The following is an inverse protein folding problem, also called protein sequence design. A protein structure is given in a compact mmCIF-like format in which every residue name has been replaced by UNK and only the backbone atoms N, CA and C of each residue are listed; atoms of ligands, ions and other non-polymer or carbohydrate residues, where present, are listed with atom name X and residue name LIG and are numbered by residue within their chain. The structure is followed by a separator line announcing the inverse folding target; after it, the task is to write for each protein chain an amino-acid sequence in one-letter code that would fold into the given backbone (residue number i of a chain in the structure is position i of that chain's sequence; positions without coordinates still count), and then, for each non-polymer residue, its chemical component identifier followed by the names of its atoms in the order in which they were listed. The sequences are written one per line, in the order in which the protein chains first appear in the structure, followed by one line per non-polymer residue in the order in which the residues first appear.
data_IF_464704435346
#
_entry.id   IF_464704435346
#
_cell.length_a   1.000
_cell.length_b   1.000
_cell.length_c   1.000
_cell.angle_alpha   90.00
_cell.angle_beta   90.00
_cell.angle_gamma   90.00
#
_symmetry.space_group_name_H-M   'P 1'
#
loop_
_entity.id
_entity.type
_entity.pdbx_description
1 polymer ?
#
# COMPACT_ATOMS: atom_id res chain seq x y z
N UNK A 1 51.47 -17.25 -60.19
CA UNK A 1 50.83 -15.73 -59.32
C UNK A 1 49.78 -15.63 -59.00
N UNK A 2 49.66 -15.10 -57.33
CA UNK A 2 49.06 -14.91 -56.35
C UNK A 2 47.49 -15.11 -55.91
N UNK A 3 46.86 -15.94 -55.48
CA UNK A 3 45.48 -16.15 -54.96
C UNK A 3 45.77 -15.52 -53.78
N UNK A 4 45.16 -14.00 -53.26
CA UNK A 4 45.21 -13.29 -51.70
C UNK A 4 43.47 -13.96 -51.19
N UNK A 5 43.66 -14.95 -50.51
CA UNK A 5 41.85 -15.04 -49.88
C UNK A 5 41.89 -13.37 -48.70
N UNK A 6 40.57 -12.84 -49.21
CA UNK A 6 40.57 -12.09 -47.85
C UNK A 6 39.54 -12.32 -46.94
N UNK A 7 40.02 -12.66 -45.47
CA UNK A 7 39.02 -12.86 -44.76
C UNK A 7 38.23 -12.01 -43.93
N UNK A 8 37.44 -12.01 -44.41
CA UNK A 8 36.11 -11.30 -43.56
C UNK A 8 36.22 -11.32 -42.40
N UNK A 9 36.72 -10.81 -41.23
CA UNK A 9 36.40 -10.48 -40.25
C UNK A 9 35.56 -9.89 -39.61
N UNK A 10 33.75 -10.57 -39.40
CA UNK A 10 32.87 -10.18 -38.69
C UNK A 10 33.27 -9.81 -37.58
N UNK A 11 33.51 -8.17 -37.62
CA UNK A 11 33.54 -8.17 -36.30
C UNK A 11 31.60 -7.98 -35.85
N UNK A 12 31.60 -8.99 -34.46
CA UNK A 12 30.06 -9.29 -34.22
C UNK A 12 30.09 -7.91 -33.40
N UNK A 13 29.73 -6.89 -33.44
CA UNK A 13 29.34 -5.51 -32.82
C UNK A 13 28.59 -6.29 -31.53
N UNK A 14 28.97 -6.87 -30.31
CA UNK A 14 27.82 -7.20 -29.28
C UNK A 14 27.77 -5.68 -28.51
N UNK A 15 26.14 -5.08 -28.69
CA UNK A 15 25.74 -4.24 -28.44
C UNK A 15 25.27 -5.17 -26.63
N UNK A 16 26.09 -4.49 -26.04
CA UNK A 16 26.14 -4.27 -24.80
C UNK A 16 25.21 -3.60 -24.10
N UNK A 17 23.55 -4.47 -24.70
CA UNK A 17 22.53 -3.34 -24.38
C UNK A 17 22.56 -3.21 -22.55
N UNK A 18 23.23 -1.91 -22.35
CA UNK A 18 22.79 -1.59 -21.14
C UNK A 18 21.57 -1.15 -20.76
N UNK A 19 21.19 -2.38 -19.77
CA UNK A 19 19.90 -2.27 -19.57
C UNK A 19 19.59 -1.39 -18.30
N UNK A 20 19.56 0.26 -19.12
CA UNK A 20 18.95 1.24 -18.09
C UNK A 20 17.58 0.96 -17.18
N UNK A 21 17.98 0.43 -15.97
CA UNK A 21 16.68 0.98 -14.84
C UNK A 21 15.74 1.45 -15.09
N UNK A 22 14.31 1.02 -14.92
CA UNK A 22 13.38 2.23 -15.34
C UNK A 22 12.63 1.86 -13.95
N UNK A 23 11.70 2.80 -13.90
CA UNK A 23 10.49 3.28 -12.78
C UNK A 23 9.67 2.48 -13.29
N UNK A 24 8.99 1.84 -12.52
CA UNK A 24 7.80 0.26 -12.86
C UNK A 24 6.75 1.06 -11.75
N UNK A 25 5.45 1.48 -12.41
CA UNK A 25 4.68 1.43 -11.42
C UNK A 25 3.37 0.75 -11.30
N UNK A 26 2.98 0.33 -10.74
CA UNK A 26 1.74 -0.90 -10.64
C UNK A 26 0.20 -0.20 -11.01
N UNK A 27 -0.38 -0.62 -12.42
CA UNK A 27 -1.54 -0.20 -12.15
C UNK A 27 -2.64 -0.79 -12.88
N UNK A 28 -3.90 -0.59 -12.97
CA UNK A 28 -4.97 -1.32 -13.01
C UNK A 28 -5.40 -2.46 -12.37
N UNK A 29 -5.72 -2.45 -11.05
CA UNK A 29 -6.15 -2.98 -10.42
C UNK A 29 -5.35 -4.59 -9.98
N UNK A 30 -6.65 -5.39 -9.33
CA UNK A 30 -5.65 -6.50 -9.13
C UNK A 30 -5.33 -7.44 -10.31
N UNK A 31 -4.14 -8.21 -9.74
CA UNK A 31 -3.61 -8.94 -10.91
C UNK A 31 -2.63 -9.76 -10.75
N UNK A 32 -1.69 -10.39 -11.59
CA UNK A 32 -0.61 -11.12 -11.55
C UNK A 32 0.78 -10.24 -12.00
N UNK A 33 1.82 -10.53 -11.25
CA UNK A 33 3.24 -9.38 -11.16
C UNK A 33 3.91 -9.38 -12.57
N UNK A 34 3.48 -10.33 -13.36
CA UNK A 34 4.39 -10.90 -14.57
C UNK A 34 3.73 -10.54 -15.67
N UNK A 35 2.31 -10.00 -15.67
CA UNK A 35 1.28 -9.34 -16.55
C UNK A 35 1.93 -8.15 -16.96
N UNK A 36 2.77 -7.95 -18.16
CA UNK A 36 2.88 -6.24 -18.35
C UNK A 36 1.84 -5.21 -18.66
N UNK A 37 0.40 -5.81 -18.77
CA UNK A 37 -0.59 -4.98 -18.68
C UNK A 37 -1.16 -4.43 -17.53
N UNK A 38 -0.45 -4.44 -15.80
CA UNK A 38 -0.36 -3.97 -15.00
C UNK A 38 0.73 -3.55 -14.54
N UNK A 39 1.80 -2.82 -15.34
CA UNK A 39 2.95 -2.04 -15.48
C UNK A 39 2.80 -0.75 -16.27
N UNK A 40 3.02 0.06 -15.56
CA UNK A 40 3.23 2.08 -16.44
C UNK A 40 4.61 2.06 -16.00
N UNK A 41 5.10 3.42 -16.58
CA UNK A 41 5.93 4.01 -16.63
C UNK A 41 6.19 5.28 -15.89
N UNK A 42 4.66 5.78 -15.54
CA UNK A 42 4.24 6.73 -14.45
C UNK A 42 3.06 6.22 -13.77
N UNK A 43 2.73 6.98 -12.12
CA UNK A 43 2.14 6.55 -11.92
C UNK A 43 0.19 6.83 -12.14
N UNK A 44 -0.16 6.21 -12.35
CA UNK A 44 -1.95 5.91 -12.69
C UNK A 44 -1.76 5.92 -14.50
N UNK A 45 -0.51 5.48 -14.86
CA UNK A 45 -0.65 5.53 -15.85
C UNK A 45 -0.89 4.47 -16.84
N UNK A 46 -1.11 4.21 -18.19
CA UNK A 46 -1.35 3.52 -18.97
C UNK A 46 -0.13 2.26 -18.75
N UNK A 47 -0.74 0.89 -18.07
CA UNK A 47 -0.20 -0.75 -18.69
C UNK A 47 0.12 -1.17 -20.05
N UNK A 48 0.89 -1.73 -19.53
CA UNK A 48 1.84 -2.60 -21.04
C UNK A 48 3.36 -1.85 -21.12
N UNK A 49 4.18 -1.71 -20.25
CA UNK A 49 5.38 -1.05 -20.83
C UNK A 49 6.01 -2.34 -20.58
N UNK A 50 5.88 -3.25 -19.67
CA UNK A 50 6.66 -4.61 -19.41
C UNK A 50 6.47 -4.89 -18.16
N UNK A 51 7.35 -6.05 -18.04
CA UNK A 51 7.92 -6.13 -16.57
C UNK A 51 9.02 -6.08 -15.60
N UNK A 52 8.74 -6.17 -14.07
CA UNK A 52 9.95 -5.10 -13.89
C UNK A 52 11.31 -6.60 -13.57
N UNK A 53 12.39 -5.86 -13.69
CA UNK A 53 13.15 -6.76 -13.63
C UNK A 53 14.64 -6.30 -12.32
N UNK A 54 15.66 -6.80 -12.07
CA UNK A 54 16.63 -6.70 -10.93
C UNK A 54 17.05 -5.61 -11.28
N UNK A 55 17.24 -4.77 -12.19
CA UNK A 55 17.48 -3.21 -12.79
C UNK A 55 16.19 -2.15 -12.36
N UNK A 56 14.94 -2.70 -12.08
CA UNK A 56 14.18 -1.67 -12.34
C UNK A 56 13.53 -1.33 -10.61
N UNK A 57 13.30 -0.08 -10.64
CA UNK A 57 12.48 0.42 -9.26
C UNK A 57 11.05 -0.02 -9.21
N UNK A 58 10.42 -0.69 -8.73
CA UNK A 58 8.69 -0.84 -8.10
C UNK A 58 8.21 0.06 -7.32
N UNK A 59 7.24 0.50 -7.77
CA UNK A 59 6.26 1.48 -7.18
C UNK A 59 4.88 0.85 -6.95
N UNK A 60 3.75 0.17 -5.86
CA UNK A 60 2.57 0.04 -5.16
C UNK A 60 2.11 1.60 -5.12
N UNK A 61 1.47 2.31 -5.01
CA UNK A 61 0.92 3.43 -4.68
C UNK A 61 -0.67 3.46 -4.88
N UNK A 62 -0.80 4.51 -3.85
CA UNK A 62 -2.45 5.25 -3.95
C UNK A 62 -3.34 5.25 -5.03
N UNK A 63 -2.28 5.02 -6.69
CA UNK A 63 -3.10 5.14 -8.10
C UNK A 63 -2.99 4.10 -8.70
N UNK A 64 -2.41 2.92 -8.12
CA UNK A 64 -2.38 1.83 -8.63
C UNK A 64 -3.27 1.29 -8.15
N UNK A 65 -4.85 1.18 -7.55
CA UNK A 65 -6.52 0.98 -7.82
C UNK A 65 -7.17 2.06 -7.99
N UNK A 66 -8.28 1.63 -8.54
CA UNK A 66 -9.63 2.36 -8.53
C UNK A 66 -10.54 1.96 -7.62
N UNK A 67 -10.07 0.29 -7.39
CA UNK A 67 -11.34 0.02 -6.31
C UNK A 67 -10.80 -0.56 -5.11
N UNK A 68 -10.95 -0.84 -4.33
CA UNK A 68 -10.51 -1.58 -2.76
C UNK A 68 -10.41 -3.05 -2.93
N UNK A 69 -9.44 -3.53 -1.97
CA UNK A 69 -9.48 -5.30 -2.08
C UNK A 69 -9.11 -5.36 -3.09
N UNK A 70 -8.23 -5.08 -3.86
CA UNK A 70 -7.96 -6.09 -4.91
C UNK A 70 -6.13 -6.55 -4.87
N UNK A 71 -5.79 -7.72 -5.35
CA UNK A 71 -5.30 -9.14 -5.14
C UNK A 71 -4.18 -8.50 -6.01
N UNK A 72 -2.57 -8.26 -5.68
CA UNK A 72 -1.88 -8.16 -6.88
C UNK A 72 -1.09 -10.00 -6.35
N UNK A 73 -1.11 -10.59 -7.33
CA UNK A 73 -0.36 -12.27 -7.05
C UNK A 73 0.76 -12.23 -7.97
N UNK A 74 1.81 -12.62 -6.38
CA UNK A 74 2.97 -13.13 -7.66
C UNK A 74 2.75 -14.69 -7.31
N UNK A 75 3.26 -15.23 -8.90
CA UNK A 75 2.84 -16.61 -8.94
C UNK A 75 4.38 -17.11 -9.45
N UNK A 76 5.29 -16.79 -9.82
CA UNK A 76 6.83 -17.04 -9.92
C UNK A 76 7.70 -16.05 -9.08
N UNK A 77 9.09 -16.63 -9.22
CA UNK A 77 10.15 -15.90 -8.12
C UNK A 77 9.57 -14.55 -9.59
N UNK A 78 10.12 -13.43 -8.79
CA UNK A 78 10.37 -11.88 -9.27
C UNK A 78 11.78 -11.35 -8.88
N UNK A 79 12.28 -10.34 -9.51
CA UNK A 79 13.44 -10.13 -9.58
C UNK A 79 13.02 -8.32 -9.87
N UNK A 80 13.14 -7.35 -8.51
CA UNK A 80 13.06 -5.82 -8.97
C UNK A 80 15.02 -5.57 -8.10
N UNK A 81 15.02 -3.72 -8.70
CA UNK A 81 15.93 -3.33 -8.00
C UNK A 81 15.37 -2.86 -6.80
N UNK A 82 14.52 -2.48 -6.90
CA UNK A 82 14.08 -1.57 -5.25
C UNK A 82 12.33 -1.45 -5.28
N UNK A 83 11.92 -1.54 -4.02
CA UNK A 83 10.24 -1.76 -4.10
C UNK A 83 10.08 -1.10 -2.77
N UNK A 84 9.00 -0.29 -3.47
CA UNK A 84 8.40 0.94 -2.68
C UNK A 84 7.17 0.50 -2.44
N UNK A 85 6.17 0.36 -1.56
CA UNK A 85 4.73 0.47 -1.47
C UNK A 85 4.20 1.65 -0.56
N UNK A 86 3.71 2.66 -0.87
CA UNK A 86 3.51 3.85 -0.04
C UNK A 86 2.20 4.40 0.08
N UNK A 87 1.87 5.29 0.76
CA UNK A 87 0.46 6.04 0.57
C UNK A 87 -0.83 5.42 0.41
N UNK A 88 -1.94 5.61 1.28
CA UNK A 88 -3.17 5.57 1.11
C UNK A 88 -4.11 4.73 0.13
N UNK A 89 -3.77 3.83 -0.66
CA UNK A 89 -3.91 2.70 -1.32
C UNK A 89 -5.40 2.47 -0.16
N UNK A 90 -6.24 1.95 -0.98
CA UNK A 90 -7.53 1.10 -0.50
C UNK A 90 -6.80 -0.16 0.24
N UNK A 91 -7.17 -0.81 0.88
CA UNK A 91 -7.19 -1.76 1.23
C UNK A 91 -6.69 -2.98 -0.05
N UNK A 92 -5.68 -2.93 -0.17
CA UNK A 92 -4.81 -4.61 -1.14
C UNK A 92 -4.12 -5.42 -0.80
N UNK A 93 -4.27 -6.58 -1.20
CA UNK A 93 -3.70 -8.21 -0.65
C UNK A 93 -2.92 -8.15 -1.93
N UNK A 94 -1.62 -8.16 -1.16
CA UNK A 94 -0.21 -8.86 -1.39
C UNK A 94 -0.21 -10.25 -1.15
N UNK A 95 -0.27 -11.15 -2.26
CA UNK A 95 -0.50 -12.71 -2.42
C UNK A 95 0.80 -13.44 -3.16
N UNK A 96 1.46 -14.29 -2.19
CA UNK A 96 2.05 -15.08 -2.68
C UNK A 96 2.32 -16.72 -2.25
N UNK A 97 2.59 -17.97 -2.34
CA UNK A 97 3.45 -18.99 -1.67
C UNK A 97 4.87 -19.80 -1.67
N UNK A 98 4.60 -20.48 -0.27
CA UNK A 98 6.12 -20.78 0.31
C UNK A 98 7.23 -20.93 -0.78
N UNK A 99 6.83 -21.09 -2.10
CA UNK A 99 7.63 -21.50 -2.93
C UNK A 99 8.50 -20.25 -3.65
N UNK A 100 7.38 -19.29 -3.83
CA UNK A 100 7.95 -18.59 -4.22
C UNK A 100 8.94 -17.58 -3.71
N UNK A 101 10.04 -16.53 -4.79
CA UNK A 101 11.20 -15.38 -4.24
C UNK A 101 10.61 -14.34 -4.64
N UNK A 102 10.44 -13.27 -3.97
CA UNK A 102 10.65 -12.01 -4.08
C UNK A 102 12.48 -11.41 -3.98
N UNK A 103 12.40 -11.52 -4.99
CA UNK A 103 14.21 -10.61 -4.97
C UNK A 103 14.60 -9.44 -5.32
N UNK A 104 14.81 -9.28 -4.21
CA UNK A 104 15.09 -7.65 -4.40
C UNK A 104 16.67 -7.33 -3.92
N UNK A 105 17.23 -6.39 -5.23
CA UNK A 105 18.70 -6.25 -5.54
C UNK A 105 19.24 -4.74 -4.94
N UNK A 106 18.29 -4.51 -4.24
CA UNK A 106 18.65 -2.77 -3.60
C UNK A 106 17.73 -2.91 -2.37
N UNK A 107 17.02 -1.56 -2.48
CA UNK A 107 16.40 -1.30 -0.67
C UNK A 107 14.42 -1.64 -1.04
N UNK A 108 14.02 -1.50 -0.17
CA UNK A 108 13.01 -1.68 -0.02
C UNK A 108 11.90 -0.80 1.35
N UNK A 109 10.92 -0.51 0.68
CA UNK A 109 10.24 0.59 1.42
C UNK A 109 9.02 0.15 1.63
N UNK A 110 8.40 0.21 2.55
CA UNK A 110 6.67 -0.99 3.10
C UNK A 110 6.32 -0.32 3.74
N UNK A 111 5.26 0.46 3.48
CA UNK A 111 4.74 0.96 4.82
C UNK A 111 2.97 0.42 4.76
N UNK A 112 2.26 0.46 6.28
CA UNK A 112 1.41 -0.57 6.57
C UNK A 112 0.12 -0.01 6.32
N UNK A 113 -0.50 0.05 4.98
CA UNK A 113 -1.58 0.24 4.61
C UNK A 113 -1.67 -0.92 3.52
N UNK A 114 -1.59 -2.71 3.55
CA UNK A 114 -2.17 -3.63 2.32
C UNK A 114 -2.47 -5.03 3.35
N UNK A 115 -3.38 -5.34 3.15
CA UNK A 115 -3.35 -6.78 3.57
C UNK A 115 -1.70 -8.03 3.22
N UNK A 116 -1.10 -8.40 4.19
CA UNK A 116 -0.14 -9.04 3.69
C UNK A 116 -0.36 -10.90 3.66
N UNK A 117 -0.39 -11.29 2.38
CA UNK A 117 -0.75 -12.63 2.53
C UNK A 117 0.45 -13.41 1.33
N UNK A 118 1.49 -12.55 1.62
CA UNK A 118 2.97 -13.29 0.87
C UNK A 118 3.31 -14.31 1.90
N UNK A 119 3.67 -15.27 1.49
CA UNK A 119 3.82 -16.50 2.68
C UNK A 119 5.25 -16.76 1.98
N UNK A 120 5.64 -16.33 0.70
CA UNK A 120 7.05 -16.37 0.14
C UNK A 120 8.75 -16.19 0.64
N UNK A 121 9.58 -16.35 0.21
CA UNK A 121 10.71 -15.94 0.42
C UNK A 121 11.33 -14.53 -0.13
N UNK A 122 11.39 -13.24 0.98
CA UNK A 122 11.78 -12.00 0.44
C UNK A 122 13.55 -12.69 0.84
N UNK A 123 14.45 -12.09 -0.63
CA UNK A 123 15.56 -12.83 -0.60
C UNK A 123 16.35 -11.10 -0.89
N UNK A 124 17.47 -10.47 0.22
CA UNK A 124 18.07 -9.39 -0.78
C UNK A 124 19.21 -9.49 -1.24
N UNK A 125 19.32 -9.58 -2.65
CA UNK A 125 20.33 -9.87 -2.99
C UNK A 125 21.19 -8.63 -3.57
N UNK A 126 22.42 -8.48 -3.81
CA UNK A 126 23.38 -7.68 -4.25
C UNK A 126 24.44 -7.78 -4.15
N UNK A 127 25.05 -6.68 -4.86
CA UNK A 127 26.72 -6.82 -4.90
C UNK A 127 27.53 -5.91 -3.43
N UNK A 128 28.97 -5.72 -3.39
CA UNK A 128 29.45 -5.77 -2.16
C UNK A 128 29.23 -4.05 -2.19
N UNK A 129 29.15 -3.09 -2.87
CA UNK A 129 28.92 -2.03 -2.77
C UNK A 129 27.61 -1.46 -2.65
N UNK A 130 26.42 -2.51 -2.61
CA UNK A 130 24.99 -1.51 -2.31
C UNK A 130 25.11 -1.35 -0.89
N UNK A 131 24.59 -0.55 -0.60
CA UNK A 131 23.24 -0.56 0.26
C UNK A 131 22.34 -0.48 0.30
N UNK A 132 21.51 -1.38 1.20
CA UNK A 132 20.03 -1.38 1.50
C UNK A 132 19.58 -1.00 2.50
N UNK A 133 18.58 0.28 2.59
CA UNK A 133 17.58 0.55 2.97
C UNK A 133 16.59 -0.42 3.37
N UNK A 134 15.98 -1.05 4.46
CA UNK A 134 14.87 -1.89 4.73
C UNK A 134 13.86 -1.30 5.58
N UNK A 135 12.77 -0.77 5.16
CA UNK A 135 11.81 -0.16 5.63
C UNK A 135 10.97 -1.34 5.89
N UNK A 136 10.64 -2.25 6.57
CA UNK A 136 9.31 -3.47 6.18
C UNK A 136 8.31 -2.80 7.69
N UNK A 137 8.18 -1.77 8.05
CA UNK A 137 6.82 -1.26 9.09
C UNK A 137 6.77 -2.29 9.91
N UNK A 138 5.47 -1.34 10.85
CA UNK A 138 5.11 -2.66 12.07
C UNK A 138 4.45 -3.41 12.25
N UNK A 139 4.17 -3.97 11.28
CA UNK A 139 3.26 -5.12 10.83
C UNK A 139 4.46 -6.32 10.45
N UNK A 140 3.71 -7.70 10.63
CA UNK A 140 3.81 -9.10 10.66
C UNK A 140 3.77 -9.66 9.10
N UNK A 141 5.16 -9.75 8.97
CA UNK A 141 5.35 -10.80 7.97
C UNK A 141 5.39 -11.81 7.90
N UNK A 142 5.15 -12.52 6.71
CA UNK A 142 4.43 -13.93 6.81
C UNK A 142 5.10 -14.50 5.85
N UNK A 143 6.64 -14.00 5.62
CA UNK A 143 7.62 -14.63 4.70
C UNK A 143 8.80 -14.49 5.35
N UNK A 144 9.70 -16.01 5.05
CA UNK A 144 10.99 -16.25 4.91
C UNK A 144 11.67 -14.74 4.69
N UNK A 145 12.53 -14.33 5.09
CA UNK A 145 13.92 -13.18 5.19
C UNK A 145 15.29 -13.66 4.90
N UNK A 146 15.85 -13.79 3.28
CA UNK A 146 17.34 -14.11 3.50
C UNK A 146 18.11 -12.81 3.35
N UNK A 147 19.29 -12.39 3.83
CA UNK A 147 19.88 -11.68 3.57
C UNK A 147 21.09 -12.00 2.69
N UNK A 148 21.41 -12.28 1.30
CA UNK A 148 22.01 -12.81 0.60
C UNK A 148 22.89 -11.66 -0.43
N UNK A 149 23.45 -10.43 0.07
CA UNK A 149 24.02 -9.74 -0.36
C UNK A 149 25.44 -9.50 0.11
N UNK A 150 26.87 -9.33 -0.70
CA UNK A 150 28.20 -8.77 0.19
C UNK A 150 27.73 -6.84 0.56
N UNK A 151 26.55 -6.62 0.45
CA UNK A 151 26.76 -5.04 1.04
C UNK A 151 26.24 -5.25 2.05
N UNK A 152 25.71 -3.64 2.68
CA UNK A 152 25.04 -3.29 3.91
C UNK A 152 23.48 -3.41 4.34
N UNK A 153 22.92 -3.70 4.92
CA UNK A 153 21.55 -3.68 5.01
C UNK A 153 21.64 -3.27 6.38
N UNK A 154 20.95 -1.91 6.15
CA UNK A 154 20.08 -1.01 7.41
C UNK A 154 18.87 -0.60 7.66
N UNK A 155 18.33 -1.56 8.94
CA UNK A 155 16.86 -1.45 9.03
C UNK A 155 16.57 0.04 9.54
N UNK A 156 15.49 0.53 8.85
CA UNK A 156 14.62 2.02 9.47
C UNK A 156 13.32 1.42 9.88
N UNK A 157 12.73 0.24 10.31
CA UNK A 157 11.56 -0.04 10.98
C UNK A 157 12.59 -1.33 11.48
N UNK A 158 11.40 -1.49 12.59
CA UNK A 158 11.18 -2.94 12.80
C UNK A 158 11.12 -4.15 11.60
N UNK A 159 11.86 -5.14 12.29
CA UNK A 159 11.30 -6.74 11.23
C UNK A 159 11.05 -7.54 12.04
N UNK A 160 9.50 -7.77 11.49
CA UNK A 160 8.40 -8.88 12.87
C UNK A 160 7.95 -9.94 11.74
N UNK A 161 8.92 -10.59 11.71
CA UNK A 161 8.45 -12.14 11.24
C UNK A 161 7.59 -13.27 12.06
N UNK A 162 7.96 -13.20 12.83
CA UNK A 162 7.38 -13.62 13.83
C UNK A 162 7.32 -14.99 13.90
N UNK A 163 6.43 -16.26 13.11
CA UNK A 163 6.45 -17.41 12.67
C UNK A 163 7.06 -17.87 11.42
N UNK A 164 8.01 -16.99 11.33
CA UNK A 164 9.10 -17.13 9.87
C UNK A 164 10.18 -16.77 9.96
N UNK A 165 10.97 -17.38 9.21
CA UNK A 165 13.14 -17.34 9.79
C UNK A 165 13.62 -16.41 9.40
N UNK A 166 14.84 -16.23 9.40
CA UNK A 166 15.85 -14.77 9.05
C UNK A 166 17.33 -15.87 9.00
N UNK A 167 17.28 -15.65 7.58
CA UNK A 167 18.91 -16.25 7.50
C UNK A 167 19.63 -15.39 6.58
N UNK A 168 20.50 -14.94 7.64
CA UNK A 168 21.54 -13.81 7.84
C UNK A 168 23.04 -14.47 6.91
N UNK A 169 22.92 -14.50 5.63
CA UNK A 169 23.79 -15.71 4.71
C UNK A 169 25.04 -14.88 4.49
N UNK A 170 25.62 -13.62 4.31
CA UNK A 170 26.43 -12.82 4.32
C UNK A 170 25.69 -11.29 4.19
N UNK A 171 27.15 -10.14 4.30
CA UNK A 171 26.83 -8.84 4.37
C UNK A 171 27.06 -8.32 5.54
N UNK A 172 26.83 -7.16 5.82
CA UNK A 172 26.75 -6.31 7.29
C UNK A 172 25.13 -5.77 7.49
N UNK A 173 24.61 -6.80 8.56
CA UNK A 173 23.29 -6.22 9.21
C UNK A 173 23.31 -5.44 10.19
N UNK A 174 22.66 -3.94 10.27
CA UNK A 174 22.70 -2.93 11.04
C UNK A 174 21.78 -2.52 11.24
N UNK A 175 20.83 -3.07 12.76
CA UNK A 175 19.79 -2.99 13.29
C UNK A 175 19.70 -1.32 13.28
N UNK A 176 20.54 -1.05 13.75
CA UNK A 176 19.98 0.96 14.01
C UNK A 176 19.38 1.12 15.34
N UNK A 177 19.19 0.18 16.29
CA UNK A 177 18.30 0.26 17.31
C UNK A 177 16.81 -0.22 17.25
N UNK A 178 16.65 -0.95 15.72
CA UNK A 178 15.40 -1.33 15.22
C UNK A 178 15.44 -3.01 15.74
N UNK A 179 14.29 -3.27 16.53
CA UNK A 179 14.53 -4.63 17.19
C UNK A 179 13.89 -6.26 15.64
N UNK A 180 14.05 -6.88 16.19
CA UNK A 180 13.92 -7.95 15.44
C UNK A 180 13.23 -9.19 15.71
N UNK A 181 12.38 -9.90 15.57
CA UNK A 181 10.92 -10.53 15.70
C UNK A 181 10.80 -11.53 14.61
N UNK A 182 11.46 -13.07 15.34
CA UNK A 182 11.40 -14.31 14.39
C UNK A 182 11.34 -15.01 14.93
N UNK A 183 10.90 -16.83 14.12
CA UNK A 183 10.96 -18.17 14.74
C UNK A 183 12.36 -18.49 14.98
N UNK A 184 13.16 -18.62 13.90
CA UNK A 184 14.41 -18.92 13.87
C UNK A 184 15.33 -18.09 13.42
N UNK A 185 16.21 -17.45 13.84
CA UNK A 185 17.67 -16.61 12.69
C UNK A 185 18.39 -17.96 12.73
N UNK A 186 19.47 -17.55 11.67
CA UNK A 186 19.99 -18.59 11.37
C UNK A 186 21.11 -17.37 10.79
N UNK A 187 22.74 -17.59 11.63
CA UNK A 187 23.89 -16.95 10.60
C UNK A 187 24.69 -17.75 10.75
N UNK A 188 24.95 -19.38 10.31
CA UNK A 188 25.70 -20.09 10.08
C UNK A 188 26.49 -20.47 8.84
N UNK A 189 26.16 -19.58 7.58
CA UNK A 189 27.38 -20.29 6.80
C UNK A 189 28.63 -20.25 6.69
N UNK A 190 29.44 -19.81 5.65
CA UNK A 190 31.27 -19.88 4.99
C UNK A 190 31.05 -18.14 5.19
N UNK A 191 30.31 -17.60 5.13
CA UNK A 191 30.43 -16.24 4.13
C UNK A 191 30.76 -15.26 5.33
N UNK A 192 31.79 -14.06 5.00
CA UNK A 192 31.85 -12.79 5.72
C UNK A 192 30.47 -12.35 6.22
N UNK A 193 29.96 -11.70 7.69
CA UNK A 193 28.67 -11.41 8.11
C UNK A 193 29.26 -10.72 8.93
N UNK A 194 28.71 -9.37 9.30
CA UNK A 194 29.07 -8.50 10.28
C UNK A 194 27.42 -8.14 10.78
N UNK A 195 27.23 -8.29 11.97
CA UNK A 195 25.91 -7.61 12.69
C UNK A 195 26.14 -6.85 13.76
N UNK A 196 25.69 -5.19 13.48
CA UNK A 196 25.85 -4.08 14.07
C UNK A 196 24.26 -3.65 14.45
N UNK A 197 24.11 -4.36 16.01
CA UNK A 197 22.93 -4.85 16.78
C UNK A 197 22.50 -3.30 17.66
N UNK A 198 23.52 -2.71 17.85
CA UNK A 198 23.28 -1.34 18.39
C UNK A 198 22.42 -1.07 19.46
N UNK A 199 22.49 -2.63 20.52
CA UNK A 199 21.60 -2.45 21.53
C UNK A 199 20.33 -2.76 21.32
N UNK A 200 19.75 -3.26 19.96
CA UNK A 200 18.31 -3.73 19.32
C UNK A 200 18.02 -4.85 20.44
N UNK A 201 16.38 -5.15 20.50
CA UNK A 201 15.93 -6.13 21.07
C UNK A 201 15.89 -7.17 20.04
N UNK A 202 16.53 -8.86 20.23
CA UNK A 202 16.48 -9.93 18.97
C UNK A 202 14.74 -10.78 19.97
N UNK A 203 14.33 -11.04 19.71
CA UNK A 203 13.18 -12.17 20.11
C UNK A 203 12.59 -13.53 18.96
N UNK A 204 13.38 -14.19 19.76
CA UNK A 204 13.36 -15.53 18.99
C UNK A 204 12.64 -16.65 19.30
N UNK A 205 11.67 -16.91 18.35
CA UNK A 205 10.88 -17.80 19.20
C UNK A 205 11.26 -19.58 19.42
N UNK A 206 12.12 -19.84 18.26
CA UNK A 206 12.56 -20.97 18.59
C UNK A 206 13.92 -21.20 18.76
N UNK A 207 15.09 -20.80 17.78
CA UNK A 207 16.16 -21.04 17.42
C UNK A 207 16.62 -19.84 17.12
N UNK A 208 18.09 -19.50 17.96
CA UNK A 208 19.06 -18.68 17.65
C UNK A 208 20.38 -19.64 16.99
N UNK A 209 21.09 -19.49 16.06
CA UNK A 209 22.14 -20.24 15.50
C UNK A 209 23.00 -19.23 14.73
N UNK A 210 24.20 -19.62 15.35
CA UNK A 210 25.46 -18.87 14.60
C UNK A 210 26.49 -19.52 14.77
N UNK A 211 27.53 -19.17 13.84
CA UNK A 211 28.84 -19.76 13.57
C UNK A 211 29.91 -18.77 13.63
N UNK A 212 31.10 -19.03 14.53
CA UNK A 212 32.74 -18.83 13.96
C UNK A 212 32.64 -17.84 13.17
N UNK A 213 32.71 -18.98 11.55
CA UNK A 213 33.13 -18.73 10.45
C UNK A 213 33.03 -17.66 9.67
N UNK A 214 33.99 -16.45 10.05
CA UNK A 214 33.63 -14.73 9.55
C UNK A 214 32.76 -14.23 9.98
N UNK A 215 31.87 -14.26 11.26
CA UNK A 215 30.77 -13.30 12.19
C UNK A 215 31.54 -12.57 12.78
N UNK A 216 31.34 -11.51 12.47
CA UNK A 216 31.49 -10.15 13.52
C UNK A 216 30.45 -9.62 14.20
N UNK A 217 30.34 -9.72 14.97
CA UNK A 217 29.22 -8.70 16.29
C UNK A 217 29.79 -7.70 17.28
N UNK A 218 28.12 -6.95 17.48
CA UNK A 218 28.68 -6.22 18.57
C UNK A 218 27.37 -6.46 20.04
N UNK A 219 27.23 -7.87 19.62
CA UNK A 219 26.11 -8.25 20.75
C UNK A 219 26.27 -8.41 22.69
N UNK A 220 27.07 -7.84 22.50
CA UNK A 220 27.10 -7.51 24.30
C UNK A 220 26.34 -6.84 24.97
N UNK A 221 25.86 -5.84 24.35
CA UNK A 221 24.47 -4.90 24.83
C UNK A 221 22.94 -4.74 23.95
N UNK A 222 23.12 -6.38 23.03
CA UNK A 222 21.73 -6.80 22.47
C UNK A 222 21.13 -7.50 23.81
N UNK A 223 20.00 -7.05 23.56
CA UNK A 223 18.93 -8.18 24.24
C UNK A 223 18.21 -9.27 22.91
N UNK A 224 18.76 -10.75 23.64
CA UNK A 224 18.58 -11.59 23.00
C UNK A 224 17.09 -12.55 23.96
N UNK A 225 16.23 -12.57 23.48
CA UNK A 225 14.80 -13.42 24.44
C UNK A 225 15.08 -14.85 23.07
N UNK A 226 14.58 -15.87 23.62
CA UNK A 226 14.29 -17.07 23.08
C UNK A 226 13.56 -17.99 23.80
N UNK A 227 12.59 -17.74 23.46
CA UNK A 227 10.49 -18.04 23.91
C UNK A 227 10.36 -19.42 24.12
N UNK A 228 10.81 -20.27 23.52
CA UNK A 228 10.45 -21.66 23.50
C UNK A 228 12.04 -22.63 23.42
N UNK A 229 12.30 -22.14 24.56
CA UNK A 229 13.95 -23.01 24.33
C UNK A 229 14.16 -24.30 25.04
N UNK A 230 14.18 -25.35 23.81
CA UNK A 230 14.86 -26.54 24.19
C UNK A 230 16.42 -27.09 24.32
N UNK A 231 16.43 -28.08 24.27
CA UNK A 231 18.36 -28.25 23.96
C UNK A 231 18.18 -27.84 22.76
N UNK A 232 19.96 -27.10 22.02
CA UNK A 232 20.06 -26.37 20.95
C UNK A 232 19.46 -25.56 20.30
N UNK A 233 18.30 -25.05 21.32
CA UNK A 233 17.65 -24.02 20.65
C UNK A 233 18.67 -22.32 20.88
N UNK A 234 19.78 -22.47 21.62
CA UNK A 234 20.67 -22.03 21.66
C UNK A 234 21.55 -21.97 21.38
N UNK A 235 22.37 -21.95 19.98
CA UNK A 235 23.41 -22.06 19.67
C UNK A 235 24.58 -21.19 19.03
N UNK A 236 25.82 -20.64 19.85
CA UNK A 236 26.15 -19.21 19.12
C UNK A 236 27.58 -19.46 19.11
N UNK A 237 28.38 -18.77 18.34
CA UNK A 237 29.66 -18.92 18.35
C UNK A 237 31.13 -18.98 19.49
N UNK A 238 32.24 -18.36 19.40
CA UNK A 238 32.54 -18.39 20.63
C UNK A 238 32.75 -16.94 21.25
N UNK A 239 32.05 -15.83 21.11
CA UNK A 239 31.43 -14.50 21.21
C UNK A 239 30.82 -14.21 22.83
N UNK A 240 31.27 -13.45 23.35
CA UNK A 240 30.91 -13.04 25.12
C UNK A 240 29.24 -12.69 25.44
N UNK A 241 28.58 -13.00 24.75
CA UNK A 241 27.02 -12.74 24.58
C UNK A 241 26.39 -14.03 24.99
N UNK A 242 24.89 -13.60 25.58
CA UNK A 242 23.78 -14.41 25.95
C UNK A 242 22.73 -14.41 25.60
N UNK A 243 21.49 -15.66 25.63
CA UNK A 243 20.56 -15.38 25.38
C UNK A 243 19.46 -15.24 26.95
N UNK A 244 18.19 -15.12 27.17
CA UNK A 244 17.70 -14.98 28.52
C UNK A 244 16.52 -16.07 27.77
N UNK A 245 16.72 -17.58 27.83
CA UNK A 245 16.31 -18.25 27.43
C UNK A 245 14.81 -19.24 28.28
N UNK A 246 13.93 -19.06 27.72
CA UNK A 246 12.45 -20.14 28.59
C UNK A 246 11.98 -21.17 28.20
N UNK A 247 12.22 -22.34 29.17
CA UNK A 247 11.87 -23.68 29.36
C UNK A 247 10.28 -23.62 28.91
N UNK A 248 10.16 -24.62 28.33
CA UNK A 248 8.87 -25.48 28.15
C UNK A 248 8.24 -26.25 28.65
N UNK A 249 8.66 -26.29 30.44
CA UNK A 249 8.28 -27.10 31.37
C UNK A 249 7.25 -26.43 31.98
N UNK A 250 6.30 -26.65 31.79
CA UNK A 250 4.69 -26.67 32.08
C UNK A 250 4.82 -26.62 33.91
N UNK A 251 6.00 -27.42 34.51
CA UNK A 251 6.01 -27.69 36.12
C UNK A 251 6.74 -26.22 36.66
N UNK A 252 7.27 -25.44 36.04
CA UNK A 252 8.29 -24.11 35.97
C UNK A 252 7.92 -22.66 35.78
N UNK A 253 6.25 -22.70 35.10
CA UNK A 253 6.07 -20.97 34.66
C UNK A 253 5.14 -20.29 35.99
N UNK A 254 6.36 -19.59 36.78
CA UNK A 254 5.69 -18.81 38.01
C UNK A 254 4.88 -17.68 37.44
N UNK A 255 4.74 -17.33 36.21
CA UNK A 255 4.00 -16.47 35.27
C UNK A 255 2.87 -17.45 34.44
N UNK A 256 1.40 -16.79 34.92
CA UNK A 256 0.47 -18.08 35.19
C UNK A 256 0.12 -17.19 33.26
N UNK A 257 -0.37 -15.92 33.25
CA UNK A 257 -0.57 -15.31 32.17
C UNK A 257 -0.02 -13.95 32.28
N UNK A 258 0.01 -13.82 31.52
CA UNK A 258 0.20 -12.10 30.42
C UNK A 258 -0.81 -11.81 29.64
N UNK A 259 -2.30 -11.07 29.80
CA UNK A 259 -2.91 -11.24 28.58
C UNK A 259 -2.43 -9.06 28.63
N UNK A 260 -2.75 -8.64 27.15
CA UNK A 260 -2.15 -7.09 26.51
C UNK A 260 -3.79 -6.91 25.49
N UNK A 261 -4.53 -5.94 26.16
CA UNK A 261 -5.91 -5.51 25.27
C UNK A 261 -5.37 -4.95 24.17
N UNK A 262 -5.93 -5.34 22.94
CA UNK A 262 -5.89 -4.41 21.90
C UNK A 262 -6.26 -3.41 21.53
N UNK A 263 -5.66 -2.20 21.23
CA UNK A 263 -6.39 -0.44 20.71
C UNK A 263 -6.72 0.09 19.63
N UNK A 264 -7.38 0.81 19.32
CA UNK A 264 -7.21 1.35 17.95
C UNK A 264 -7.03 2.72 17.90
N UNK A 265 -6.13 3.52 17.05
CA UNK A 265 -5.79 4.80 17.34
C UNK A 265 -6.59 6.08 16.97
N UNK A 266 -6.89 6.87 17.18
CA UNK A 266 -7.93 7.90 17.03
C UNK A 266 -8.59 7.76 15.52
N UNK A 267 -7.34 8.18 14.94
CA UNK A 267 -7.61 8.15 13.46
C UNK A 267 -6.19 7.74 11.97
N UNK A 268 -6.44 7.28 11.18
CA UNK A 268 -5.69 6.39 10.15
C UNK A 268 -4.47 6.34 10.99
N UNK A 269 -3.30 6.79 10.40
CA UNK A 269 -2.06 6.40 11.00
C UNK A 269 -1.33 7.38 12.46
N UNK A 270 -2.25 7.60 13.40
CA UNK A 270 -2.01 8.59 14.02
C UNK A 270 -1.08 7.40 15.32
N UNK A 271 -0.26 7.95 16.12
CA UNK A 271 0.43 7.01 16.95
C UNK A 271 -0.09 7.84 18.00
N UNK A 272 -1.02 7.55 18.33
CA UNK A 272 -1.59 7.74 19.66
C UNK A 272 -2.88 6.53 20.45
N UNK A 273 -2.30 5.38 20.15
CA UNK A 273 -2.84 4.18 20.80
C UNK A 273 -1.89 3.80 22.47
N UNK A 274 -2.62 2.87 22.78
CA UNK A 274 -2.47 2.74 23.97
C UNK A 274 -2.59 1.17 24.61
N UNK A 275 -1.22 0.38 24.99
CA UNK A 275 -1.54 -0.75 25.25
C UNK A 275 -1.19 -1.52 26.97
N UNK A 276 -1.73 -1.86 27.46
CA UNK A 276 -2.07 -2.38 28.79
C UNK A 276 -1.97 -3.98 29.58
N UNK A 277 -0.73 -4.08 29.88
CA UNK A 277 -0.60 -5.42 30.03
C UNK A 277 -0.70 -5.81 31.60
N UNK A 278 -1.54 -6.93 31.69
CA UNK A 278 -2.25 -7.25 32.91
C UNK A 278 -1.13 -8.94 33.10
N UNK A 279 -0.66 -8.84 34.13
CA UNK A 279 0.54 -9.96 34.31
C UNK A 279 0.16 -10.63 35.93
N UNK A 280 -0.46 -12.13 35.95
CA UNK A 280 -0.42 -13.09 36.89
C UNK A 280 0.83 -13.56 36.72
N UNK A 281 1.54 -13.33 37.85
CA UNK A 281 2.48 -14.14 38.46
C UNK A 281 2.50 -14.61 39.77
N UNK A 282 3.32 -15.52 40.29
CA UNK A 282 2.80 -16.20 41.93
C UNK A 282 4.28 -15.71 41.99
N UNK A 283 5.64 -15.48 41.82
CA UNK A 283 6.51 -14.75 42.00
C UNK A 283 7.01 -13.60 41.77
N UNK A 284 6.31 -12.21 42.04
CA UNK A 284 6.42 -10.98 42.07
C UNK A 284 7.73 -10.47 42.72
N UNK A 285 8.23 -9.53 42.56
CA UNK A 285 8.11 -8.30 41.28
C UNK A 285 8.71 -8.97 40.13
N UNK A 286 7.81 -8.63 38.97
CA UNK A 286 7.73 -8.91 37.20
C UNK A 286 8.56 -7.65 36.76
N UNK A 287 9.10 -7.92 35.57
CA UNK A 287 9.41 -6.83 34.78
C UNK A 287 9.27 -7.11 33.31
N UNK A 288 8.50 -6.19 32.70
CA UNK A 288 7.98 -6.04 31.40
C UNK A 288 9.20 -5.38 30.76
N UNK A 289 9.23 -5.82 29.50
CA UNK A 289 10.00 -5.61 28.11
C UNK A 289 9.03 -4.86 27.17
N UNK A 290 8.82 -4.23 26.43
CA UNK A 290 8.23 -4.04 25.51
C UNK A 290 8.77 -3.81 24.00
N UNK A 291 8.24 -4.97 23.02
CA UNK A 291 8.92 -4.54 21.70
C UNK A 291 7.63 -4.43 20.40
N UNK A 292 8.37 -4.27 19.47
CA UNK A 292 9.18 -3.33 19.13
C UNK A 292 9.54 -2.07 19.72
N UNK A 293 11.00 -1.50 19.78
CA UNK A 293 11.58 -0.45 19.82
C UNK A 293 11.58 0.10 21.57
N UNK A 294 11.43 1.50 21.90
CA UNK A 294 11.36 1.92 22.95
C UNK A 294 9.98 2.73 23.50
N UNK A 295 8.68 2.31 23.63
CA UNK A 295 7.55 3.38 23.12
C UNK A 295 7.80 4.07 24.49
N UNK A 296 6.78 4.98 24.75
CA UNK A 296 6.85 5.69 26.23
C UNK A 296 5.95 4.99 27.36
N UNK A 297 6.79 5.00 27.99
CA UNK A 297 6.58 3.74 29.26
C UNK A 297 7.07 2.35 29.22
N UNK A 298 7.83 1.97 28.15
CA UNK A 298 8.33 0.39 28.50
C UNK A 298 9.06 0.26 29.65
N UNK A 299 9.02 -0.30 30.40
CA UNK A 299 9.49 -0.93 31.63
C UNK A 299 8.17 -1.40 32.39
N UNK A 300 7.17 -0.65 32.13
CA UNK A 300 5.82 -0.61 32.59
C UNK A 300 4.49 -1.53 32.41
N UNK A 301 3.60 -1.05 33.10
CA UNK A 301 2.69 -2.07 32.58
C UNK A 301 1.22 -1.41 31.68
N UNK A 302 2.02 -0.80 31.12
CA UNK A 302 1.17 0.71 30.57
C UNK A 302 2.04 1.27 29.61
N UNK A 303 1.82 1.34 27.69
CA UNK A 303 2.74 2.09 27.01
C UNK A 303 1.86 2.96 26.25
N UNK A 304 2.22 4.15 25.87
CA UNK A 304 1.34 5.13 25.04
C UNK A 304 1.80 5.97 23.73
N UNK A 305 1.22 6.58 23.11
CA UNK A 305 1.54 7.17 22.13
C UNK A 305 1.95 5.93 20.74
N UNK A 306 1.30 5.15 20.37
CA UNK A 306 1.65 3.88 19.92
C UNK A 306 1.02 3.89 18.71
N UNK A 307 1.56 3.42 17.44
CA UNK A 307 1.33 3.62 15.61
C UNK A 307 0.73 2.47 15.37
N UNK A 308 -0.27 2.07 14.75
CA UNK A 308 -0.86 0.81 14.48
C UNK A 308 0.64 -0.27 14.18
N UNK A 309 0.13 -1.07 14.34
CA UNK A 309 1.11 -2.26 14.51
C UNK A 309 0.81 -3.59 15.81
N UNK A 310 1.92 -4.40 15.37
CA UNK A 310 1.85 -5.23 16.43
C UNK A 310 2.92 -5.15 17.50
N UNK A 311 2.59 -5.72 18.83
CA UNK A 311 3.34 -5.37 19.96
C UNK A 311 3.67 -6.42 20.90
N UNK A 312 4.29 -6.30 21.58
CA UNK A 312 4.73 -7.81 22.59
C UNK A 312 5.05 -7.06 23.66
N UNK A 313 4.32 -7.71 25.00
CA UNK A 313 5.16 -7.30 26.29
C UNK A 313 5.53 -8.18 26.80
N UNK A 314 6.94 -8.77 26.78
CA UNK A 314 8.06 -9.40 27.35
C UNK A 314 8.09 -9.38 28.76
N UNK A 315 7.47 -10.84 29.62
CA UNK A 315 7.73 -10.59 30.99
C UNK A 315 8.35 -11.61 31.48
N UNK A 316 9.09 -11.54 32.56
CA UNK A 316 9.58 -11.71 33.43
C UNK A 316 10.24 -11.51 34.94
N UNK A 317 9.79 -12.58 35.92
CA UNK A 317 9.70 -12.86 37.04
C UNK A 317 10.87 -12.85 38.00
N UNK A 318 10.49 -13.09 39.42
CA UNK A 318 12.05 -13.35 40.02
C UNK A 318 11.92 -15.31 40.27
N UNK A 319 11.79 -16.20 39.30
CA UNK A 319 11.85 -17.48 38.89
C UNK A 319 12.48 -17.52 37.77
N UNK A 320 13.43 -17.14 37.66
CA UNK A 320 14.45 -17.13 36.35
C UNK A 320 14.61 -18.56 36.32
N UNK A 321 14.68 -19.08 34.58
CA UNK A 321 14.39 -18.27 33.54
C UNK A 321 13.01 -18.03 32.75
N UNK A 322 12.13 -18.23 33.67
CA UNK A 322 10.36 -18.02 33.25
C UNK A 322 10.39 -16.47 32.64
N UNK A 323 9.98 -16.75 31.25
CA UNK A 323 9.29 -15.46 30.29
C UNK A 323 8.05 -16.09 29.99
N UNK A 324 7.84 -15.46 29.59
CA UNK A 324 6.25 -15.27 28.85
C UNK A 324 6.10 -14.19 28.04
N UNK A 325 5.04 -13.92 27.32
CA UNK A 325 4.41 -13.00 26.12
C UNK A 325 3.30 -12.90 26.47
N UNK A 326 2.89 -11.54 26.31
CA UNK A 326 1.53 -10.96 26.10
C UNK A 326 1.39 -10.45 24.40
N UNK A 327 0.82 -10.45 23.44
CA UNK A 327 0.88 -9.93 22.20
C UNK A 327 -0.36 -9.31 21.91
N UNK A 328 -0.39 -8.23 21.17
CA UNK A 328 -1.36 -7.29 21.28
C UNK A 328 -1.31 -6.32 19.85
N UNK A 329 -2.61 -6.34 19.16
CA UNK A 329 -2.10 -4.89 18.03
C UNK A 329 -3.18 -3.56 18.83
N UNK A 330 -2.09 -2.58 17.87
CA UNK A 330 -2.86 -1.51 17.94
C UNK A 330 -3.64 -1.11 16.51
N UNK A 331 -4.65 -1.32 16.35
CA UNK A 331 -5.33 -0.81 15.14
C UNK A 331 -5.16 0.29 14.43
N UNK A 332 -5.32 0.33 13.18
CA UNK A 332 -5.59 1.61 12.45
C UNK A 332 -7.19 2.05 12.31
N UNK A 333 -7.96 2.67 12.32
CA UNK A 333 -8.87 3.61 12.49
C UNK A 333 -9.22 3.29 10.64
N UNK A 334 -10.34 2.38 10.78
CA UNK A 334 -10.36 2.24 9.12
C UNK A 334 -11.41 3.31 8.43
N UNK A 335 -10.80 3.01 7.80
CA UNK A 335 -10.69 4.27 6.38
C UNK A 335 -12.64 4.70 6.29
N UNK A 336 -13.02 5.90 6.18
CA UNK A 336 -14.31 6.09 5.49
C UNK A 336 -14.40 5.82 4.13
N UNK A 337 -14.92 4.77 3.52
CA UNK A 337 -15.49 4.93 2.09
C UNK A 337 -16.63 4.56 1.59
N UNK A 338 -17.06 5.41 0.39
CA UNK A 338 -18.20 5.34 -0.10
C UNK A 338 -19.35 4.04 -0.09
N UNK A 339 -19.84 3.87 0.46
CA UNK A 339 -21.19 2.88 0.65
C UNK A 339 -21.97 3.03 -1.20
N UNK A 340 -22.45 4.00 -1.55
CA UNK A 340 -23.47 4.10 -2.50
C UNK A 340 -22.71 5.93 -2.93
N UNK A 341 -22.35 5.77 -4.14
CA UNK A 341 -22.59 7.32 -4.87
C UNK A 341 -23.15 7.24 -5.84
N UNK A 342 -24.18 8.20 -6.38
CA UNK A 342 -24.73 8.59 -7.47
C UNK A 342 -24.26 9.86 -7.71
N UNK A 343 -23.79 10.10 -9.24
CA UNK A 343 -23.52 11.42 -9.84
C UNK A 343 -24.97 11.57 -11.00
N UNK A 344 -25.96 12.61 -10.56
CA UNK A 344 -26.59 12.70 -11.89
C UNK A 344 -26.46 13.76 -12.42
N UNK A 345 -26.01 14.04 -13.69
CA UNK A 345 -25.79 15.42 -14.55
C UNK A 345 -27.19 16.27 -14.80
N UNK A 346 -26.45 17.34 -14.96
CA UNK A 346 -27.46 18.48 -15.34
C UNK A 346 -28.80 17.99 -16.35
N UNK A 347 -29.36 18.26 -16.32
CA UNK A 347 -30.86 17.96 -17.56
C UNK A 347 -30.30 18.98 -19.10
N UNK A 348 -30.09 20.27 -18.24
CA UNK A 348 -29.78 20.53 -19.91
C UNK A 348 -28.13 21.55 -19.87
N UNK A 349 -27.64 22.50 -20.95
CA UNK A 349 -26.96 23.46 -20.60
C UNK A 349 -26.90 24.25 -20.08
N UNK A 350 -26.39 24.69 -19.37
CA UNK A 350 -26.06 25.57 -18.25
C UNK A 350 -27.41 25.83 -17.10
N UNK A 351 -28.06 24.52 -16.69
CA UNK A 351 -28.75 24.51 -15.84
C UNK A 351 -28.46 23.64 -15.02
N UNK A 352 -28.86 24.03 -13.45
CA UNK A 352 -28.06 23.72 -12.02
C UNK A 352 -29.22 22.86 -11.26
N UNK A 353 -29.48 21.92 -12.00
CA UNK A 353 -30.63 20.70 -11.47
C UNK A 353 -29.59 19.54 -11.42
N UNK A 354 -28.37 19.45 -11.59
CA UNK A 354 -27.71 18.01 -11.23
C UNK A 354 -27.64 17.90 -9.63
N UNK A 355 -27.23 16.33 -9.03
CA UNK A 355 -27.21 16.32 -7.96
C UNK A 355 -26.20 15.31 -7.58
N UNK A 356 -25.55 15.19 -6.42
CA UNK A 356 -24.90 13.98 -5.81
C UNK A 356 -25.22 13.31 -4.98
N UNK A 357 -25.62 12.04 -4.56
CA UNK A 357 -25.66 11.20 -3.63
C UNK A 357 -24.73 10.64 -3.33
N UNK A 358 -24.01 10.69 -2.13
CA UNK A 358 -22.98 9.93 -0.89
C UNK A 358 -23.76 9.27 -0.25
N UNK A 359 -23.90 8.05 0.45
CA UNK A 359 -23.68 7.43 1.29
C UNK A 359 -22.01 6.68 1.74
N UNK A 360 -21.68 6.89 3.07
CA UNK A 360 -20.62 6.45 3.48
C UNK A 360 -20.82 4.85 3.86
N UNK A 361 -20.19 4.15 3.95
CA UNK A 361 -19.67 2.93 5.64
C UNK A 361 -18.94 3.56 6.50
N UNK A 362 -18.92 3.17 7.70
CA UNK A 362 -18.17 3.43 8.50
C UNK A 362 -18.04 2.27 9.38
N UNK A 363 -17.58 1.00 8.62
CA UNK A 363 -17.38 -0.02 9.12
C UNK A 363 -16.83 -0.03 10.78
N UNK A 364 -17.36 -1.02 12.03
CA UNK A 364 -17.25 -0.99 12.89
C UNK A 364 -17.13 0.29 14.25
N UNK A 365 -17.07 1.13 13.67
CA UNK A 365 -16.98 2.52 15.02
C UNK A 365 -17.57 3.34 15.24
N UNK A 366 -19.18 3.71 15.23
CA UNK A 366 -20.25 4.10 15.32
C UNK A 366 -20.42 4.59 16.83
N UNK A 367 -19.41 5.60 17.05
CA UNK A 367 -19.30 6.73 18.52
C UNK A 367 -19.62 8.09 17.88
N UNK A 368 -20.47 8.21 17.45
CA UNK A 368 -20.95 9.56 16.83
C UNK A 368 -21.59 10.21 16.01
N UNK A 369 -21.91 10.80 15.53
CA UNK A 369 -22.53 11.40 14.16
C UNK A 369 -21.55 11.68 12.92
N UNK A 370 -21.76 11.24 11.99
CA UNK A 370 -20.86 11.53 10.58
C UNK A 370 -21.07 12.53 10.23
N UNK A 371 -20.59 13.85 9.39
CA UNK A 371 -20.71 14.73 8.97
C UNK A 371 -20.34 14.97 7.48
N UNK A 372 -20.94 15.79 6.98
CA UNK A 372 -20.38 15.81 5.69
C UNK A 372 -20.33 17.37 5.18
N UNK A 373 -18.94 17.79 4.69
CA UNK A 373 -18.93 19.62 4.24
C UNK A 373 -19.02 19.35 2.81
N UNK A 374 -19.56 19.77 2.05
CA UNK A 374 -19.71 20.09 0.57
C UNK A 374 -19.02 21.47 0.27
N UNK A 375 -17.86 21.40 -0.56
CA UNK A 375 -17.13 22.31 -1.46
C UNK A 375 -17.55 22.08 -2.64
N UNK A 376 -17.90 23.61 -3.53
CA UNK A 376 -17.66 23.72 -4.64
C UNK A 376 -16.12 23.93 -4.96
N UNK A 377 -15.83 23.15 -6.02
CA UNK A 377 -13.86 23.77 -6.82
C UNK A 377 -14.19 24.34 -7.84
N UNK A 378 -15.10 24.43 -9.23
CA UNK A 378 -15.13 24.89 -9.95
C UNK A 378 -16.86 25.62 -10.45
N UNK A 379 -17.81 24.86 -9.96
CA UNK A 379 -19.13 24.59 -9.94
C UNK A 379 -19.13 26.52 -9.56
N UNK A 380 -20.28 27.28 -9.92
CA UNK A 380 -21.05 28.62 -9.17
C UNK A 380 -22.41 27.76 -7.92
N UNK A 381 -21.99 28.04 -7.07
CA UNK A 381 -23.71 27.51 -5.67
C UNK A 381 -24.07 28.84 -5.23
N UNK A 382 -24.75 28.90 -4.46
CA UNK A 382 -24.98 29.66 -3.34
C UNK A 382 -25.55 28.94 -2.03
N UNK A 383 -25.31 27.60 -1.59
CA UNK A 383 -25.80 26.63 -0.76
C UNK A 383 -24.83 25.96 -0.46
N UNK A 384 -23.73 25.58 0.82
CA UNK A 384 -23.37 24.27 0.90
C UNK A 384 -24.40 23.67 1.74
N UNK A 385 -24.24 21.88 1.28
CA UNK A 385 -24.80 20.85 1.93
C UNK A 385 -24.33 20.19 3.31
N UNK A 386 -25.06 20.06 4.29
CA UNK A 386 -24.12 19.49 5.17
C UNK A 386 -24.80 17.76 5.25
N UNK A 387 -25.25 17.80 4.09
CA UNK A 387 -26.31 15.86 4.39
C UNK A 387 -25.48 15.27 3.23
N UNK A 388 -26.07 13.94 3.44
CA UNK A 388 -25.70 12.48 2.05
C UNK A 388 -26.26 13.37 0.64
N UNK A 389 -26.71 14.00 0.24
CA UNK A 389 -27.50 14.17 -0.58
C UNK A 389 -27.05 15.92 -1.26
N UNK A 390 -26.40 16.33 -2.05
CA UNK A 390 -25.81 17.83 -2.50
C UNK A 390 -26.89 17.61 -4.17
N UNK A 391 -27.65 18.65 -3.65
CA UNK A 391 -28.85 19.09 -5.01
C UNK A 391 -28.41 19.95 -5.54
N UNK A 392 -28.86 20.76 -7.06
CA UNK A 392 -29.21 21.84 -7.64
C UNK A 392 -27.59 22.55 -8.19
N UNK A 393 -26.96 21.42 -8.40
CA UNK A 393 -25.67 21.17 -8.82
C UNK A 393 -25.23 22.05 -10.31
N UNK A 394 -24.42 23.12 -10.78
CA UNK A 394 -24.68 23.33 -12.37
C UNK A 394 -23.14 22.31 -13.03
N UNK A 395 -23.22 22.37 -13.39
CA UNK A 395 -21.58 22.07 -14.13
C UNK A 395 -20.07 22.14 -13.44
N UNK A 396 -19.46 21.39 -13.02
CA UNK A 396 -17.97 21.56 -12.16
C UNK A 396 -17.98 20.41 -11.60
N UNK A 397 -17.01 20.57 -10.47
CA UNK A 397 -16.15 19.76 -9.67
C UNK A 397 -16.23 20.19 -8.37
N UNK A 398 -16.86 19.45 -7.35
CA UNK A 398 -17.21 19.25 -6.06
C UNK A 398 -16.46 18.54 -5.46
N UNK A 399 -15.96 18.84 -4.16
CA UNK A 399 -15.44 17.90 -2.77
C UNK A 399 -16.57 18.06 -1.96
N UNK A 400 -16.39 16.83 -0.89
CA UNK A 400 -17.43 16.74 -0.25
C UNK A 400 -15.98 16.47 1.27
N UNK A 401 -15.80 16.81 2.07
CA UNK A 401 -15.14 16.44 3.33
C UNK A 401 -15.90 15.83 4.16
N UNK A 402 -15.99 14.29 4.50
CA UNK A 402 -16.80 13.47 5.28
C UNK A 402 -15.68 13.31 6.58
N UNK A 403 -16.29 13.50 7.54
CA UNK A 403 -16.23 13.21 9.11
C UNK A 403 -16.34 12.70 9.83
N UNK A 404 -15.86 11.65 10.55
CA UNK A 404 -16.59 10.60 11.56
C UNK A 404 -16.94 11.07 12.95
N UNK A 405 -16.84 10.39 13.93
CA UNK A 405 -17.48 10.52 14.87
C UNK A 405 -16.44 10.49 16.25
N UNK A 406 -15.04 9.87 15.71
CA UNK A 406 -13.76 9.98 15.98
C UNK A 406 -12.92 11.22 15.84
N UNK A 407 -13.68 12.18 14.99
CA UNK A 407 -12.98 13.16 14.01
C UNK A 407 -12.35 13.02 12.93
N UNK A 408 -12.38 11.73 12.55
CA UNK A 408 -11.24 11.24 11.57
C UNK A 408 -12.24 11.39 9.72
N UNK A 409 -11.56 12.47 9.26
CA UNK A 409 -12.13 12.76 7.81
C UNK A 409 -11.28 11.94 6.06
N UNK A 410 -12.36 12.09 5.50
CA UNK A 410 -11.91 11.69 4.17
C UNK A 410 -12.12 12.83 3.21
N UNK A 411 -11.79 13.17 2.14
CA UNK A 411 -12.36 14.32 1.24
C UNK A 411 -12.17 13.12 0.13
N UNK A 412 -13.73 13.31 -0.92
CA UNK A 412 -13.96 12.59 -2.01
C UNK A 412 -14.32 13.89 -2.82
N UNK A 413 -14.25 13.71 -4.53
CA UNK A 413 -14.29 14.62 -5.38
C UNK A 413 -15.08 13.57 -6.50
N UNK A 414 -15.84 14.78 -6.97
CA UNK A 414 -17.04 14.36 -8.18
C UNK A 414 -17.31 15.40 -9.04
N UNK A 415 -17.58 15.27 -10.52
CA UNK A 415 -17.87 16.19 -11.41
C UNK A 415 -19.18 15.47 -11.93
N UNK A 416 -19.75 17.14 -11.79
CA UNK A 416 -20.90 17.22 -12.69
C UNK A 416 -21.09 17.55 -13.92
N UNK A 417 -21.27 16.72 -15.14
CA UNK A 417 -21.50 17.39 -16.19
C UNK A 417 -22.53 18.09 -17.09
N UNK A 418 -22.83 18.49 -17.92
CA UNK A 418 -23.99 18.83 -18.76
C UNK A 418 -23.99 18.57 -19.80
N UNK A 419 -25.18 18.39 -20.76
CA UNK A 419 -25.06 17.85 -21.94
C UNK A 419 -23.87 19.15 -23.09
N UNK A 420 -24.24 18.50 -24.26
CA UNK A 420 -23.39 19.61 -25.08
C UNK A 420 -24.83 20.25 -25.66
N UNK A 421 -24.16 21.46 -26.21
CA UNK A 421 -25.35 22.44 -26.92
C UNK A 421 -25.48 21.85 -27.95
N UNK A 422 -27.34 22.05 -27.94
CA UNK A 422 -27.97 21.71 -29.47
C UNK A 422 -27.78 22.68 -30.42
N UNK A 423 -27.41 21.76 -31.15
CA UNK A 423 -26.81 22.41 -32.69
C UNK A 423 -27.98 21.98 -33.79
N UNK A 424 -28.77 23.01 -34.49
CA UNK A 424 -29.88 22.39 -35.17
C UNK A 424 -29.74 21.78 -36.62
N UNK A 425 -28.91 22.19 -37.41
CA UNK A 425 -27.96 21.64 -38.38
C UNK A 425 -29.06 21.34 -39.43
N UNK A 426 -29.08 22.78 -39.46
CA UNK A 426 -30.08 22.83 -40.99
C UNK A 426 -29.65 22.66 -42.32
N UNK A 427 -30.53 21.92 -42.89
CA UNK A 427 -30.16 21.69 -44.52
C UNK A 427 -31.09 22.07 -45.42
N UNK A 428 -30.97 22.60 -46.25
CA UNK A 428 -31.96 23.05 -47.29
C UNK A 428 -31.82 22.34 -48.70
N UNK A 429 -33.55 22.32 -49.52
CA UNK A 429 -33.41 22.01 -50.97
C UNK A 429 -33.52 23.65 -51.66
N UNK A 430 -32.86 23.76 -52.60
CA UNK A 430 -33.25 25.45 -53.31
C UNK A 430 -34.49 24.78 -54.26
N UNK A 431 -35.20 26.32 -54.58
CA UNK A 431 -36.21 26.29 -55.85
C UNK A 431 -35.43 25.81 -57.34
N UNK A 432 -35.98 25.43 -57.72
CA UNK A 432 -35.53 25.11 -59.13
C UNK A 432 -35.71 26.25 -59.99
N UNK A 433 -36.73 26.55 -59.92
CA UNK A 433 -36.80 28.51 -60.75
C UNK A 433 -37.24 29.68 -60.15
N UNK A 434 -37.05 30.80 -60.39
CA UNK A 434 -37.57 32.16 -60.14
C UNK A 434 -38.64 32.00 -59.86
N UNK A 435 -39.46 32.67 -59.07
CA UNK A 435 -40.62 32.67 -58.41
C UNK A 435 -41.81 31.42 -58.15
N UNK A 436 -40.47 30.29 -58.15
CA UNK A 436 -41.36 29.18 -57.43
C UNK A 436 -40.84 29.36 -55.76
N UNK A 437 -41.88 28.71 -55.19
CA UNK A 437 -42.13 28.56 -53.43
C UNK A 437 -42.03 27.00 -53.42
N UNK A 438 -40.85 25.78 -53.93
CA UNK A 438 -40.93 24.49 -53.84
C UNK A 438 -39.73 24.52 -52.68
N UNK A 439 -39.12 25.40 -52.03
CA UNK A 439 -37.92 25.08 -51.49
C UNK A 439 -38.61 24.47 -49.84
N UNK A 440 -37.29 23.61 -49.62
CA UNK A 440 -37.48 22.50 -48.59
C UNK A 440 -36.64 23.12 -47.54
N UNK A 441 -36.61 23.38 -45.82
CA UNK A 441 -35.67 23.04 -44.74
C UNK A 441 -36.24 22.32 -44.14
N UNK A 442 -34.91 21.70 -43.36
CA UNK A 442 -34.95 20.22 -42.60
C UNK A 442 -34.09 20.66 -41.55
N UNK A 443 -34.43 20.92 -40.57
CA UNK A 443 -33.60 20.62 -39.54
C UNK A 443 -33.24 19.03 -38.27
N UNK A 444 -31.45 18.86 -38.79
CA UNK A 444 -31.32 17.65 -38.03
C UNK A 444 -30.76 17.76 -36.75
N UNK A 445 -31.13 18.29 -35.10
CA UNK A 445 -30.42 18.35 -34.18
C UNK A 445 -29.76 17.89 -34.05
N UNK A 446 -28.70 18.28 -33.29
CA UNK A 446 -27.29 17.37 -32.19
C UNK A 446 -27.12 17.82 -31.17
N UNK A 447 -26.78 17.15 -30.24
CA UNK A 447 -26.39 17.66 -28.40
C UNK A 447 -27.53 17.76 -28.05
N UNK A 448 -27.59 18.16 -26.26
CA UNK A 448 -28.91 18.45 -25.98
C UNK A 448 -28.95 16.71 -25.37
N UNK A 449 -30.05 16.75 -24.19
CA UNK A 449 -30.47 15.59 -24.04
C UNK A 449 -31.95 15.51 -24.00
N UNK A 450 -32.76 14.64 -25.10
CA UNK A 450 -33.88 13.90 -24.55
C UNK A 450 -34.41 14.45 -26.22
N UNK A 451 -35.90 14.86 -26.12
CA UNK A 451 -36.21 15.43 -27.23
C UNK A 451 -36.53 16.65 -28.01
N UNK A 452 -36.56 16.93 -29.07
CA UNK A 452 -36.21 18.11 -29.56
C UNK A 452 -37.99 18.96 -30.16
N UNK A 453 -38.20 19.70 -30.06
CA UNK A 453 -39.09 20.69 -30.04
C UNK A 453 -38.70 21.28 -31.45
N UNK A 454 -39.03 22.08 -32.46
CA UNK A 454 -39.03 23.07 -33.57
C UNK A 454 -40.21 23.76 -33.74
N UNK A 455 -39.39 25.37 -33.35
CA UNK A 455 -40.98 26.23 -34.07
C UNK A 455 -39.29 27.20 -35.27
N UNK A 456 -40.18 27.40 -35.94
CA UNK A 456 -39.60 28.02 -37.40
C UNK A 456 -40.41 29.46 -37.35
N UNK A 457 -39.91 30.50 -37.99
CA UNK A 457 -40.18 31.82 -38.29
C UNK A 457 -41.55 31.68 -38.70
N UNK A 458 -41.72 30.50 -39.42
CA UNK A 458 -42.80 30.28 -40.32
C UNK A 458 -44.17 29.70 -38.92
N UNK A 459 -44.22 29.96 -37.86
CA UNK A 459 -44.70 29.17 -36.77
C UNK A 459 -44.71 27.81 -36.93
N UNK A 460 -44.38 27.31 -37.63
CA UNK A 460 -44.19 25.64 -37.81
C UNK A 460 -43.50 24.89 -37.01
N UNK A 461 -44.03 23.19 -36.47
CA UNK A 461 -43.32 22.75 -35.65
C UNK A 461 -43.05 21.63 -35.62
N UNK A 462 -42.91 21.37 -37.33
CA UNK A 462 -42.44 20.09 -37.03
C UNK A 462 -40.87 20.10 -37.34
N UNK A 463 -40.02 19.13 -37.89
CA UNK A 463 -38.89 18.60 -38.33
C UNK A 463 -38.20 19.29 -39.62
N UNK A 464 -39.13 19.66 -40.53
CA UNK A 464 -39.57 19.92 -42.08
C UNK A 464 -40.21 20.75 -42.39
N UNK A 465 -40.10 22.37 -42.58
CA UNK A 465 -40.98 22.73 -43.82
C UNK A 465 -40.71 23.03 -45.14
N UNK A 466 -41.84 23.08 -46.07
CA UNK A 466 -41.76 22.79 -47.40
C UNK A 466 -42.95 23.81 -48.41
N UNK A 467 -42.63 24.31 -49.19
CA UNK A 467 -43.45 25.39 -49.87
C UNK A 467 -42.35 26.66 -49.38
N UNK A 468 -41.57 26.64 -49.62
CA UNK A 468 -40.80 28.05 -49.29
C UNK A 468 -40.32 28.55 -50.47
N UNK A 469 -40.73 29.77 -50.44
CA UNK A 469 -40.30 31.08 -51.33
C UNK A 469 -38.95 31.30 -50.81
N UNK A 470 -38.11 32.18 -52.28
CA UNK A 470 -36.47 33.16 -51.25
C UNK A 470 -36.82 33.60 -49.83
N UNK A 471 -36.18 33.23 -49.41
CA UNK A 471 -36.02 34.02 -48.09
C UNK A 471 -35.55 33.59 -46.65
N UNK A 472 -35.27 34.31 -45.68
CA UNK A 472 -34.68 33.59 -44.41
C UNK A 472 -35.43 33.00 -43.74
N UNK A 473 -35.27 31.69 -43.48
CA UNK A 473 -35.99 31.12 -42.18
C UNK A 473 -34.90 30.77 -40.86
N UNK A 474 -35.30 31.05 -39.65
CA UNK A 474 -34.61 30.84 -38.86
C UNK A 474 -35.56 29.65 -38.09
#
# INVERSE_FOLDING_TARGET
MNFKRYFFTIISFFLLSVSYGGDFYWVNNGGNWNDASHWSNTSGGKGGVGVPTQNDNVFINRFSFTQPNQTINITSNVDVKNITITDKTGDFILKGSKSISLNIYGSAYVYPEFTNLYEGNIRIKGTSSSNHELHFGWFVWKANFYLESDGKYTLTSPLQNHKNNIYFEKGELTTNGHDILCNDFYSTTSNKRKLNAKSSTFVIFNKWQTTENKFKHDLNLTKIYIMNSNEGSFSKDNGSYSAIQSTNSENQKSITSVTVDNDTVSCGNNCDGVLIAEVVSTCPPHTIDWVPGTPTGDGTDTITGLCPGSYQAIVSDCDFPALAFGSATVSGHLPIIPAIEIVTPTTCKDSCDGSIVLTVSVEGYALGTTTFDWTPLTGNVSNVATNTTYTNLCQGVYSVRVQDGFGCDTTFTYTVNEPDSVLPNISTTDIPCFGDCSGIATSNPTGGNGSYSYLWSTTDTSSQITGLCVGNYD
#
